data_IF_355186549519
#
_entry.id   IF_355186549519
#
_cell.length_a   1.000
_cell.length_b   1.000
_cell.length_c   1.000
_cell.angle_alpha   90.00
_cell.angle_beta   90.00
_cell.angle_gamma   90.00
#
_symmetry.space_group_name_H-M   'P 1'
#
loop_
_entity.id
_entity.type
_entity.pdbx_description
1 polymer ?
#
# COMPACT_ATOMS: atom_id res chain seq x y z
N UNK A 1 13.18 46.07 21.91
CA UNK A 1 12.58 44.97 22.10
C UNK A 1 11.68 45.56 20.45
N UNK A 2 12.40 44.39 19.63
CA UNK A 2 12.12 44.64 17.97
C UNK A 2 10.79 43.51 17.92
N UNK A 3 9.64 43.88 17.66
CA UNK A 3 8.76 43.20 16.96
C UNK A 3 8.78 42.49 15.92
N UNK A 4 9.19 41.09 15.31
CA UNK A 4 9.25 40.42 14.24
C UNK A 4 7.54 40.36 13.97
N UNK A 5 7.18 40.93 12.91
CA UNK A 5 5.41 40.31 12.50
C UNK A 5 5.70 39.32 11.57
N UNK A 6 5.69 38.61 11.83
CA UNK A 6 5.34 37.36 10.94
C UNK A 6 4.36 37.77 9.67
N UNK A 7 4.56 38.07 8.83
CA UNK A 7 3.02 38.16 7.78
C UNK A 7 2.49 36.36 7.57
N UNK A 8 1.53 36.16 8.13
CA UNK A 8 1.48 34.68 8.05
C UNK A 8 0.53 35.02 6.61
N UNK A 9 0.89 33.60 5.69
CA UNK A 9 0.47 33.97 4.32
C UNK A 9 -0.76 33.86 4.43
N UNK A 10 -1.44 34.79 4.15
CA UNK A 10 -3.14 34.92 3.70
C UNK A 10 -3.58 34.02 2.72
N UNK A 11 -4.25 32.80 3.12
CA UNK A 11 -4.68 31.80 2.08
C UNK A 11 -5.51 32.21 1.37
N UNK A 12 -5.50 32.31 0.34
CA UNK A 12 -6.16 32.50 -0.86
C UNK A 12 -7.91 31.89 -1.05
N UNK A 13 -8.93 32.60 -0.74
CA UNK A 13 -10.18 31.72 -0.24
C UNK A 13 -10.21 31.06 -1.67
N UNK A 14 -10.99 29.84 -1.45
CA UNK A 14 -11.65 28.67 -2.16
C UNK A 14 -11.23 29.26 -3.85
N UNK A 15 -10.30 28.52 -4.38
CA UNK A 15 -10.09 28.82 -5.71
C UNK A 15 -11.43 28.50 -6.74
N UNK A 16 -12.05 29.36 -7.38
CA UNK A 16 -13.15 29.73 -7.97
C UNK A 16 -12.83 28.06 -9.45
N UNK A 17 -13.82 27.12 -9.72
CA UNK A 17 -13.69 26.51 -10.78
C UNK A 17 -12.90 24.97 -10.98
N UNK A 18 -13.13 23.90 -8.96
CA UNK A 18 -13.10 22.90 -9.22
C UNK A 18 -14.44 22.29 -9.26
N UNK A 19 -14.33 20.82 -9.74
CA UNK A 19 -15.79 20.22 -10.04
C UNK A 19 -15.41 19.20 -9.42
N UNK A 20 -16.59 18.56 -8.69
CA UNK A 20 -16.56 17.35 -7.94
C UNK A 20 -17.40 16.42 -8.74
N UNK A 21 -16.43 14.91 -8.84
CA UNK A 21 -17.12 14.00 -9.72
C UNK A 21 -18.19 13.66 -8.93
N UNK A 22 -19.23 12.89 -9.69
CA UNK A 22 -20.11 12.33 -9.14
C UNK A 22 -20.37 11.15 -8.90
N UNK A 23 -19.01 10.33 -9.57
CA UNK A 23 -18.91 8.62 -8.88
C UNK A 23 -18.06 8.56 -7.56
N UNK A 24 -17.13 9.21 -7.50
CA UNK A 24 -16.14 9.26 -6.46
C UNK A 24 -16.21 10.54 -5.52
N UNK A 25 -16.70 11.68 -5.58
CA UNK A 25 -16.93 12.50 -5.06
C UNK A 25 -15.48 13.35 -4.48
N UNK A 26 -14.44 13.33 -5.87
CA UNK A 26 -13.23 13.98 -5.48
C UNK A 26 -12.64 15.35 -6.77
N UNK A 27 -12.37 16.31 -6.22
CA UNK A 27 -12.36 17.35 -6.31
C UNK A 27 -11.31 17.45 -7.95
N UNK A 28 -11.61 18.16 -9.43
CA UNK A 28 -10.53 17.94 -10.40
C UNK A 28 -11.23 19.76 -10.86
N UNK A 29 -9.86 20.33 -11.38
CA UNK A 29 -10.26 21.10 -12.43
C UNK A 29 -11.46 21.17 -13.34
N UNK A 30 -11.89 22.20 -13.92
CA UNK A 30 -12.76 22.23 -15.08
C UNK A 30 -12.08 21.08 -16.27
N UNK A 31 -11.16 21.01 -16.65
CA UNK A 31 -10.75 20.54 -18.20
C UNK A 31 -10.39 19.47 -17.57
N UNK A 32 -10.21 18.65 -16.25
CA UNK A 32 -9.58 17.86 -15.80
C UNK A 32 -10.55 16.62 -15.46
N UNK A 33 -12.18 17.38 -15.24
CA UNK A 33 -13.25 16.38 -15.04
C UNK A 33 -13.58 15.50 -16.18
N UNK A 34 -14.06 16.71 -17.13
CA UNK A 34 -14.05 15.83 -18.81
C UNK A 34 -13.13 14.55 -19.09
N UNK A 35 -12.30 14.50 -18.77
CA UNK A 35 -11.54 13.47 -18.65
C UNK A 35 -11.29 12.49 -17.73
N UNK A 36 -11.42 12.81 -16.62
CA UNK A 36 -11.59 11.63 -15.26
C UNK A 36 -13.05 10.89 -15.13
N UNK A 37 -13.91 11.45 -15.27
CA UNK A 37 -15.84 11.62 -15.51
C UNK A 37 -15.73 10.01 -16.31
N UNK A 38 -15.62 9.92 -17.70
CA UNK A 38 -16.22 8.62 -18.66
C UNK A 38 -15.01 7.47 -17.97
N UNK A 39 -13.40 7.86 -17.60
CA UNK A 39 -12.52 6.86 -16.71
C UNK A 39 -13.22 6.20 -15.54
N UNK A 40 -13.30 7.11 -14.49
CA UNK A 40 -14.07 7.07 -13.22
C UNK A 40 -14.99 6.00 -13.34
N UNK A 41 -16.21 6.08 -14.37
CA UNK A 41 -17.24 5.78 -14.90
C UNK A 41 -16.89 4.12 -15.08
N UNK A 42 -16.17 4.53 -16.53
CA UNK A 42 -15.42 2.50 -16.72
C UNK A 42 -15.02 1.84 -15.77
N UNK A 43 -14.04 2.51 -14.76
CA UNK A 43 -13.49 1.36 -13.98
C UNK A 43 -15.10 0.99 -12.54
N UNK A 44 -15.92 2.02 -12.77
CA UNK A 44 -16.70 1.73 -11.74
C UNK A 44 -17.66 0.34 -12.21
N UNK A 45 -18.09 0.41 -13.59
CA UNK A 45 -18.17 -0.93 -14.49
C UNK A 45 -17.85 -1.76 -13.99
N UNK A 46 -16.86 -2.14 -14.74
CA UNK A 46 -15.50 -2.93 -14.18
C UNK A 46 -15.68 -3.48 -12.39
N UNK A 47 -15.79 -2.70 -11.76
CA UNK A 47 -15.82 -3.42 -10.66
C UNK A 47 -17.09 -3.81 -9.79
N UNK A 48 -18.53 -2.65 -10.24
CA UNK A 48 -19.52 -3.39 -10.54
C UNK A 48 -20.35 -4.96 -10.96
N UNK A 49 -19.41 -4.75 -12.25
CA UNK A 49 -19.70 -6.46 -12.66
C UNK A 49 -19.02 -7.35 -12.52
N UNK A 50 -17.96 -6.79 -11.39
CA UNK A 50 -17.28 -8.21 -11.29
C UNK A 50 -17.75 -8.56 -9.64
N UNK A 51 -19.16 -8.10 -9.12
CA UNK A 51 -19.45 -8.42 -7.69
C UNK A 51 -20.86 -9.14 -8.51
N UNK A 52 -21.10 -10.27 -7.56
CA UNK A 52 -22.34 -10.94 -8.08
C UNK A 52 -23.88 -10.23 -8.11
N UNK A 53 -24.49 -10.76 -8.91
CA UNK A 53 -26.07 -9.83 -9.43
C UNK A 53 -26.51 -8.77 -8.40
N UNK A 54 -26.55 -9.87 -6.81
CA UNK A 54 -27.17 -9.06 -5.36
C UNK A 54 -26.74 -8.23 -4.97
N UNK A 55 -24.99 -7.90 -5.23
CA UNK A 55 -24.16 -7.04 -4.66
C UNK A 55 -24.07 -6.25 -5.52
N UNK A 56 -24.30 -5.98 -6.62
CA UNK A 56 -24.05 -4.84 -7.62
C UNK A 56 -24.97 -3.84 -7.23
N UNK A 57 -24.25 -2.59 -7.16
CA UNK A 57 -24.86 -1.13 -7.17
C UNK A 57 -25.40 -0.89 -8.51
N UNK A 58 -26.19 -0.02 -8.45
CA UNK A 58 -27.04 1.34 -9.05
C UNK A 58 -26.30 2.04 -9.72
N UNK A 59 -26.35 2.40 -11.21
CA UNK A 59 -25.37 3.13 -11.89
C UNK A 59 -25.66 4.12 -11.66
N UNK A 60 -24.38 5.11 -11.59
CA UNK A 60 -24.15 6.31 -10.61
C UNK A 60 -25.23 7.38 -11.71
N UNK A 61 -26.65 8.45 -11.74
CA UNK A 61 -26.76 9.04 -12.59
C UNK A 61 -26.03 10.28 -12.50
N UNK A 62 -25.42 10.93 -13.82
CA UNK A 62 -25.47 11.71 -13.80
C UNK A 62 -26.33 13.43 -13.86
N UNK A 63 -25.89 14.07 -12.92
CA UNK A 63 -26.31 15.14 -12.37
C UNK A 63 -26.96 15.73 -13.80
N UNK A 64 -28.34 16.69 -13.97
CA UNK A 64 -28.84 16.97 -15.34
C UNK A 64 -28.84 18.74 -14.82
N UNK A 65 -28.18 19.20 -15.41
CA UNK A 65 -27.89 20.81 -14.47
C UNK A 65 -28.52 21.75 -15.73
N UNK A 66 -30.00 22.57 -15.23
CA UNK A 66 -30.56 23.48 -16.44
C UNK A 66 -28.98 24.46 -16.23
N UNK A 67 -29.06 25.29 -17.33
CA UNK A 67 -28.33 26.23 -18.01
C UNK A 67 -28.02 27.69 -16.60
N UNK A 68 -29.20 27.26 -15.91
CA UNK A 68 -28.80 28.70 -15.04
C UNK A 68 -28.19 28.35 -13.46
N UNK A 69 -27.69 27.36 -13.76
CA UNK A 69 -26.89 26.42 -12.01
C UNK A 69 -25.72 26.98 -12.21
N UNK A 70 -25.67 27.52 -10.79
CA UNK A 70 -24.51 28.25 -10.28
C UNK A 70 -23.26 26.75 -10.19
N UNK A 71 -21.78 27.04 -10.45
CA UNK A 71 -20.87 25.96 -10.16
C UNK A 71 -21.06 25.27 -8.92
N UNK A 72 -21.56 26.13 -7.72
CA UNK A 72 -21.81 25.38 -6.49
C UNK A 72 -22.75 24.37 -6.56
N UNK A 73 -24.07 24.59 -7.18
CA UNK A 73 -25.27 24.05 -7.02
C UNK A 73 -24.88 22.44 -7.92
N UNK A 74 -24.24 22.69 -9.00
CA UNK A 74 -23.84 21.13 -9.63
C UNK A 74 -22.69 20.81 -8.84
N UNK A 75 -21.73 21.20 -8.29
CA UNK A 75 -20.78 20.41 -7.78
C UNK A 75 -21.64 19.86 -5.88
N UNK A 76 -22.34 20.37 -5.59
CA UNK A 76 -23.63 20.25 -4.05
C UNK A 76 -23.96 18.46 -4.94
N UNK A 77 -25.25 18.69 -6.53
CA UNK A 77 -25.82 17.82 -6.74
C UNK A 77 -24.44 16.59 -6.82
N UNK A 78 -23.56 16.98 -7.46
CA UNK A 78 -22.27 15.65 -7.78
C UNK A 78 -22.00 14.77 -6.98
N UNK A 79 -21.86 15.73 -5.46
CA UNK A 79 -21.27 15.07 -4.28
C UNK A 79 -22.72 14.39 -3.81
N UNK A 80 -23.79 14.95 -3.57
CA UNK A 80 -24.69 13.93 -3.07
C UNK A 80 -24.75 12.63 -3.84
N UNK A 81 -24.45 12.63 -5.71
CA UNK A 81 -24.65 11.49 -6.38
C UNK A 81 -23.63 10.57 -5.37
N UNK A 82 -22.78 11.08 -5.69
CA UNK A 82 -21.11 10.45 -5.07
C UNK A 82 -21.34 9.54 -3.84
N UNK A 83 -22.04 10.19 -2.68
CA UNK A 83 -22.51 9.47 -1.48
C UNK A 83 -22.91 8.03 -1.71
N UNK A 84 -24.05 8.20 -2.80
CA UNK A 84 -24.78 6.93 -2.72
C UNK A 84 -24.26 5.81 -3.41
N UNK A 85 -22.70 6.12 -3.59
CA UNK A 85 -21.91 4.99 -3.97
C UNK A 85 -21.33 4.80 -2.85
N UNK A 86 -20.91 5.26 -1.74
CA UNK A 86 -20.27 4.67 -0.30
C UNK A 86 -21.06 3.60 -0.01
N UNK A 87 -20.11 2.51 0.11
CA UNK A 87 -20.54 1.38 1.24
C UNK A 87 -20.21 1.13 2.48
N UNK A 88 -20.82 1.30 3.64
CA UNK A 88 -20.86 0.57 4.80
C UNK A 88 -19.93 0.05 4.96
N UNK A 89 -18.83 0.04 6.50
CA UNK A 89 -18.04 -0.72 6.94
C UNK A 89 -18.99 -1.56 8.15
N UNK A 90 -18.62 -3.12 7.85
CA UNK A 90 -19.87 -4.15 8.97
C UNK A 90 -19.25 -4.04 10.37
N UNK A 91 -17.96 -3.52 10.69
CA UNK A 91 -17.29 -3.35 11.93
C UNK A 91 -17.42 -1.78 12.72
N UNK A 92 -17.63 -0.97 11.54
CA UNK A 92 -17.87 -0.02 12.65
C UNK A 92 -18.44 1.30 11.87
N UNK A 93 -19.21 0.87 10.90
CA UNK A 93 -20.83 1.55 10.18
C UNK A 93 -19.59 2.86 9.24
N UNK A 94 -18.72 3.33 9.22
CA UNK A 94 -18.07 4.32 8.49
C UNK A 94 -18.18 3.71 6.63
N UNK A 95 -19.15 5.04 6.28
CA UNK A 95 -18.79 4.76 4.47
C UNK A 95 -17.46 4.83 3.78
N UNK A 96 -17.51 4.02 2.79
CA UNK A 96 -16.39 4.10 1.61
C UNK A 96 -16.74 3.90 0.74
N UNK A 97 -15.99 4.40 -0.59
CA UNK A 97 -15.74 3.60 -1.87
C UNK A 97 -15.19 2.32 -1.91
N UNK A 98 -15.43 1.30 -2.50
CA UNK A 98 -15.35 -0.39 -2.20
C UNK A 98 -14.12 -0.89 -2.12
N UNK A 99 -13.04 -0.06 -3.08
CA UNK A 99 -11.35 0.24 -3.28
C UNK A 99 -10.85 0.33 -1.54
N UNK A 100 -11.69 1.46 -1.11
CA UNK A 100 -10.94 1.41 0.22
C UNK A 100 -11.62 1.13 1.27
N UNK A 101 -12.87 0.64 1.11
CA UNK A 101 -13.43 0.03 2.51
C UNK A 101 -12.63 -1.49 2.46
N UNK A 102 -12.09 -1.78 1.29
CA UNK A 102 -10.93 -3.70 1.60
C UNK A 102 -10.17 -3.38 2.23
N UNK A 103 -9.19 -1.67 2.55
CA UNK A 103 -7.55 -1.64 2.93
C UNK A 103 -8.59 -1.04 4.24
N UNK A 104 -9.30 -0.41 4.46
CA UNK A 104 -9.94 -0.31 5.80
C UNK A 104 -10.30 -1.52 6.49
N UNK A 105 -11.14 -2.37 5.95
CA UNK A 105 -11.30 -3.57 6.96
C UNK A 105 -10.08 -4.28 7.23
N UNK A 106 -9.28 -4.50 6.43
CA UNK A 106 -8.05 -5.20 6.97
C UNK A 106 -7.63 -4.60 8.59
N UNK A 107 -7.69 -3.06 9.03
CA UNK A 107 -7.44 -2.71 9.54
C UNK A 107 -8.57 -2.06 10.94
N UNK A 108 -9.79 -2.64 10.42
CA UNK A 108 -10.75 -1.93 11.07
C UNK A 108 -10.98 -3.20 12.38
N UNK A 109 -11.28 -2.56 13.76
CA UNK A 109 -11.43 -3.25 14.74
C UNK A 109 -13.25 -3.42 14.90
N UNK A 110 -13.89 -4.31 15.27
CA UNK A 110 -15.08 -3.97 15.58
C UNK A 110 -15.35 -2.67 16.86
N UNK A 111 -15.79 -1.55 16.72
CA UNK A 111 -16.06 -1.23 17.63
C UNK A 111 -17.62 -1.81 18.24
N UNK A 112 -17.43 -2.58 19.22
CA UNK A 112 -18.93 -2.51 20.14
C UNK A 112 -19.75 -1.27 20.49
N UNK A 113 -19.98 -0.53 19.38
CA UNK A 113 -20.81 0.31 19.74
C UNK A 113 -21.65 0.21 18.53
N UNK A 114 -22.49 -0.68 18.11
CA UNK A 114 -23.81 -0.32 17.25
C UNK A 114 -24.65 1.21 17.75
N UNK A 115 -24.37 1.90 16.91
CA UNK A 115 -25.36 3.33 16.84
C UNK A 115 -24.88 4.18 15.87
N UNK A 116 -25.89 4.23 15.15
CA UNK A 116 -26.12 5.05 14.00
C UNK A 116 -27.52 5.39 13.63
N UNK A 117 -28.45 5.49 14.18
CA UNK A 117 -29.49 5.88 13.84
C UNK A 117 -30.11 6.32 12.48
N UNK A 118 -30.89 5.37 11.88
CA UNK A 118 -31.24 6.53 10.96
C UNK A 118 -32.61 7.19 11.52
N UNK A 119 -32.97 7.82 11.70
CA UNK A 119 -34.45 8.18 11.54
C UNK A 119 -34.68 7.93 10.63
N UNK A 120 -35.79 6.98 10.34
CA UNK A 120 -37.08 7.03 9.34
C UNK A 120 -37.69 6.11 10.62
N UNK A 121 -39.15 7.16 9.85
CA UNK A 121 -40.14 6.95 11.06
C UNK A 121 -40.75 6.22 11.16
N UNK A 122 -41.32 5.62 12.09
CA UNK A 122 -42.33 4.30 12.08
C UNK A 122 -43.50 4.10 11.40
N UNK A 123 -43.87 2.91 10.52
CA UNK A 123 -44.71 2.10 11.11
C UNK A 123 -44.78 0.74 10.77
N UNK A 124 -44.79 0.00 12.05
CA UNK A 124 -45.13 -1.06 12.62
C UNK A 124 -44.28 -2.36 12.32
N UNK A 125 -43.76 -2.82 12.96
CA UNK A 125 -43.87 -4.22 14.14
C UNK A 125 -44.20 -5.18 12.66
N UNK A 126 -43.20 -6.46 12.93
CA UNK A 126 -43.41 -7.54 13.17
C UNK A 126 -42.24 -8.29 13.47
N UNK A 127 -41.82 -8.90 14.61
CA UNK A 127 -40.78 -9.91 15.43
C UNK A 127 -41.05 -11.24 14.48
N UNK A 128 -39.69 -11.51 14.12
CA UNK A 128 -39.24 -12.85 13.74
C UNK A 128 -38.20 -13.48 13.86
N UNK A 129 -37.30 -13.73 15.27
CA UNK A 129 -36.34 -14.43 15.40
C UNK A 129 -36.04 -15.33 14.61
N UNK A 130 -34.83 -15.45 13.99
CA UNK A 130 -33.79 -16.80 13.37
C UNK A 130 -32.60 -16.78 13.40
N UNK A 131 -31.83 -17.62 14.51
CA UNK A 131 -30.73 -18.31 14.70
C UNK A 131 -30.61 -19.16 13.41
N UNK A 132 -29.18 -18.83 12.76
CA UNK A 132 -28.98 -19.75 12.05
C UNK A 132 -27.40 -19.53 12.46
N UNK A 133 -26.96 -20.30 12.52
CA UNK A 133 -25.26 -21.07 12.99
C UNK A 133 -25.18 -21.36 11.58
N UNK A 134 -23.60 -21.16 10.83
CA UNK A 134 -23.11 -21.45 9.67
C UNK A 134 -21.74 -21.31 9.55
N UNK A 135 -20.56 -22.19 10.06
CA UNK A 135 -19.09 -22.83 9.81
C UNK A 135 -19.16 -22.60 8.11
N UNK A 136 -18.06 -21.34 8.30
CA UNK A 136 -17.30 -21.34 6.91
C UNK A 136 -15.55 -21.23 7.37
N UNK A 137 -14.78 -22.25 7.64
CA UNK A 137 -13.64 -22.91 7.86
C UNK A 137 -12.58 -22.01 6.32
N UNK A 138 -11.63 -21.57 6.58
CA UNK A 138 -10.72 -21.84 5.52
C UNK A 138 -10.94 -20.48 4.70
N UNK A 139 -10.84 -19.22 4.76
CA UNK A 139 -10.20 -18.59 3.63
C UNK A 139 -8.72 -18.43 3.44
N UNK A 140 -7.96 -19.22 4.28
CA UNK A 140 -6.58 -19.20 3.46
C UNK A 140 -6.33 -19.95 2.61
N UNK A 141 -7.05 -20.89 2.05
CA UNK A 141 -6.57 -21.59 0.65
C UNK A 141 -6.79 -21.11 -0.59
N UNK A 142 -7.83 -20.31 -1.04
CA UNK A 142 -8.60 -19.42 -2.06
C UNK A 142 -7.50 -18.15 -2.26
N UNK A 143 -6.67 -17.34 -1.61
CA UNK A 143 -5.86 -16.50 -1.28
C UNK A 143 -4.36 -17.00 -2.29
N UNK A 144 -4.41 -18.27 -2.12
CA UNK A 144 -2.79 -18.78 -3.00
C UNK A 144 -2.87 -18.52 -4.49
N UNK A 145 -4.14 -19.16 -5.08
CA UNK A 145 -4.05 -19.79 -6.66
C UNK A 145 -4.11 -17.98 -7.47
N UNK A 146 -4.71 -16.49 -6.57
CA UNK A 146 -4.71 -15.37 -7.14
C UNK A 146 -3.91 -14.57 -7.29
N UNK A 147 -2.37 -14.78 -6.58
CA UNK A 147 -1.38 -13.65 -6.47
C UNK A 147 -1.38 -13.43 -7.95
N UNK A 148 -1.68 -11.85 -8.31
CA UNK A 148 -0.72 -11.58 -9.73
C UNK A 148 0.74 -11.56 -9.31
N UNK A 149 0.84 -12.51 -10.96
CA UNK A 149 2.56 -12.76 -11.28
C UNK A 149 3.52 -11.23 -10.99
N UNK A 150 3.99 -10.44 -9.85
CA UNK A 150 4.80 -9.76 -9.90
C UNK A 150 6.08 -10.12 -10.22
N UNK A 151 7.33 -9.41 -10.82
CA UNK A 151 8.50 -9.23 -10.07
C UNK A 151 8.78 -8.07 -9.00
N UNK A 152 9.80 -8.40 -8.24
CA UNK A 152 10.92 -7.20 -7.93
C UNK A 152 11.96 -6.31 -8.84
N UNK A 153 11.84 -5.18 -8.67
CA UNK A 153 12.39 -4.69 -9.27
C UNK A 153 14.43 -4.38 -8.46
N UNK A 154 15.49 -5.05 -8.73
CA UNK A 154 16.60 -5.21 -7.87
C UNK A 154 17.33 -3.77 -7.55
N UNK A 155 16.65 -2.46 -7.71
CA UNK A 155 17.21 -1.02 -7.20
C UNK A 155 16.06 -0.46 -6.28
N UNK A 156 15.31 -0.87 -6.23
CA UNK A 156 13.94 -0.12 -5.65
C UNK A 156 13.20 -1.33 -3.90
N UNK A 157 13.41 -2.15 -4.59
CA UNK A 157 12.93 -3.31 -3.78
C UNK A 157 11.31 -4.02 -4.00
N UNK A 158 10.42 -3.03 -5.03
CA UNK A 158 9.44 -2.48 -4.87
C UNK A 158 8.83 -3.53 -6.40
N UNK A 159 7.35 -4.40 -6.05
CA UNK A 159 7.01 -5.30 -6.70
C UNK A 159 6.56 -4.72 -8.29
N UNK A 160 6.42 -4.94 -9.59
CA UNK A 160 5.90 -4.60 -10.17
C UNK A 160 5.28 -5.77 -11.41
N UNK A 161 4.32 -5.46 -12.08
CA UNK A 161 3.58 -6.47 -13.44
C UNK A 161 4.76 -7.00 -14.39
N UNK A 162 4.72 -7.85 -15.34
CA UNK A 162 5.72 -8.12 -16.04
C UNK A 162 5.79 -7.23 -16.88
N UNK A 163 4.64 -6.58 -17.28
CA UNK A 163 4.64 -5.48 -18.65
C UNK A 163 5.33 -4.50 -17.92
N UNK A 164 5.26 -3.71 -16.82
CA UNK A 164 5.87 -2.62 -15.97
C UNK A 164 6.85 -2.31 -15.56
N UNK A 165 7.88 -3.71 -15.32
CA UNK A 165 9.07 -3.94 -14.55
C UNK A 165 10.15 -3.43 -15.82
N UNK A 166 9.90 -3.67 -16.98
CA UNK A 166 10.92 -2.90 -17.88
C UNK A 166 10.34 -1.78 -18.46
N UNK A 167 9.84 -1.23 -18.21
CA UNK A 167 9.30 0.42 -18.18
C UNK A 167 10.06 1.46 -16.78
N UNK A 168 9.93 0.22 -15.66
CA UNK A 168 10.33 0.62 -14.55
C UNK A 168 11.63 1.16 -14.20
N UNK A 169 12.58 -0.20 -14.45
CA UNK A 169 13.86 -0.20 -14.51
C UNK A 169 14.88 0.79 -14.99
N UNK A 170 14.25 1.31 -16.19
CA UNK A 170 15.41 2.32 -16.39
C UNK A 170 15.38 3.13 -15.78
N UNK A 171 14.05 3.76 -15.71
CA UNK A 171 13.50 4.88 -14.76
C UNK A 171 14.25 5.23 -13.35
N UNK A 172 14.08 4.05 -12.96
CA UNK A 172 14.47 4.10 -11.61
C UNK A 172 15.81 4.01 -11.59
N UNK A 173 16.72 3.35 -12.25
CA UNK A 173 17.93 3.56 -12.54
C UNK A 173 18.40 5.22 -12.87
N UNK A 174 17.91 5.42 -13.78
CA UNK A 174 18.10 6.83 -14.10
C UNK A 174 18.05 7.94 -12.84
N UNK A 175 17.01 7.95 -12.10
CA UNK A 175 16.34 8.58 -10.70
C UNK A 175 17.99 7.83 -9.67
N UNK A 176 18.23 6.32 -9.23
CA UNK A 176 19.24 6.37 -8.44
C UNK A 176 21.12 7.03 -8.94
N UNK A 177 20.93 6.99 -10.26
CA UNK A 177 22.12 7.45 -10.97
C UNK A 177 22.24 9.19 -10.27
N UNK A 178 21.28 10.01 -10.87
CA UNK A 178 21.50 11.48 -10.57
C UNK A 178 21.22 11.38 -8.78
N UNK A 179 20.62 10.82 -7.69
CA UNK A 179 20.73 10.45 -6.30
C UNK A 179 22.34 10.93 -6.17
N UNK A 180 22.68 9.40 -6.55
CA UNK A 180 24.14 8.78 -6.46
C UNK A 180 25.43 10.15 -7.16
N UNK A 181 24.97 10.71 -7.97
CA UNK A 181 26.17 11.91 -8.38
C UNK A 181 25.64 12.94 -8.17
N UNK A 182 24.45 13.36 -7.04
CA UNK A 182 24.52 14.33 -6.08
C UNK A 182 25.72 14.43 -5.16
N UNK A 183 26.02 12.50 -4.44
CA UNK A 183 26.66 12.45 -3.27
C UNK A 183 28.39 13.33 -3.66
N UNK A 184 28.98 13.58 -2.80
CA UNK A 184 30.38 13.93 -3.01
C UNK A 184 31.24 12.52 -3.46
N UNK A 185 32.07 12.37 -4.35
CA UNK A 185 32.60 11.52 -5.12
C UNK A 185 33.19 10.42 -4.19
N UNK A 186 33.66 10.44 -2.91
CA UNK A 186 33.76 9.63 -2.51
C UNK A 186 32.77 9.01 -1.29
N UNK A 187 31.55 9.29 -1.30
CA UNK A 187 30.39 9.27 -0.82
C UNK A 187 29.55 8.32 -2.15
N UNK A 188 29.71 8.30 -3.35
CA UNK A 188 29.01 7.46 -4.27
C UNK A 188 28.93 6.31 -4.07
N UNK A 189 28.09 5.42 -4.76
CA UNK A 189 27.83 4.20 -4.12
C UNK A 189 28.39 3.61 -6.21
N UNK A 190 28.58 2.19 -6.16
CA UNK A 190 28.71 1.39 -7.35
C UNK A 190 26.98 0.87 -8.08
N UNK A 191 27.10 1.57 -9.46
CA UNK A 191 25.65 1.00 -9.85
C UNK A 191 25.36 -0.41 -9.87
N UNK A 192 23.80 -0.01 -9.86
CA UNK A 192 23.41 -1.32 -9.10
C UNK A 192 23.57 -2.81 -10.25
N UNK A 193 23.98 -3.44 -10.39
CA UNK A 193 24.16 -4.47 -11.33
C UNK A 193 22.26 -5.22 -11.49
N UNK A 194 21.89 -5.37 -12.40
CA UNK A 194 20.55 -6.61 -12.91
C UNK A 194 21.20 -8.02 -13.19
N UNK A 195 20.47 -8.91 -11.87
CA UNK A 195 20.64 -10.24 -11.86
C UNK A 195 20.71 -10.83 -13.02
N UNK A 196 21.91 -11.26 -13.78
CA UNK A 196 22.23 -11.72 -15.09
C UNK A 196 21.39 -13.38 -14.94
N UNK A 197 20.31 -13.59 -15.34
CA UNK A 197 19.71 -14.83 -15.77
C UNK A 197 19.88 -15.42 -16.97
N UNK A 198 20.69 -16.83 -16.77
CA UNK A 198 20.39 -17.32 -18.30
C UNK A 198 19.50 -17.45 -18.83
N UNK A 199 19.23 -17.06 -20.13
CA UNK A 199 17.87 -16.87 -20.72
C UNK A 199 17.98 -18.55 -21.28
N UNK A 200 18.67 -19.71 -21.32
CA UNK A 200 18.86 -20.81 -21.93
C UNK A 200 18.26 -22.07 -20.34
N UNK A 201 18.09 -20.94 -19.29
CA UNK A 201 17.76 -21.76 -18.14
C UNK A 201 15.93 -21.12 -18.17
N UNK A 202 15.27 -22.30 -17.90
CA UNK A 202 13.80 -21.82 -17.42
C UNK A 202 13.81 -21.31 -15.82
N UNK A 203 14.20 -20.21 -15.25
CA UNK A 203 14.64 -19.60 -14.27
C UNK A 203 13.44 -19.27 -13.73
N UNK A 204 12.79 -19.97 -12.51
CA UNK A 204 11.88 -19.48 -11.72
C UNK A 204 11.54 -18.54 -11.39
N UNK A 205 9.79 -17.80 -11.25
CA UNK A 205 9.65 -16.39 -11.34
C UNK A 205 10.20 -15.93 -9.86
N UNK A 206 9.80 -16.91 -9.06
CA UNK A 206 10.56 -16.78 -7.77
C UNK A 206 12.26 -16.60 -7.02
N UNK A 207 12.88 -17.41 -8.33
CA UNK A 207 14.19 -17.32 -8.35
C UNK A 207 14.80 -15.80 -8.83
N UNK A 208 14.05 -15.38 -10.10
CA UNK A 208 14.34 -14.03 -10.70
C UNK A 208 13.83 -12.78 -9.37
N UNK A 209 12.59 -13.40 -8.71
CA UNK A 209 12.41 -12.39 -7.31
C UNK A 209 13.71 -12.29 -6.72
N UNK A 210 13.86 -13.57 -5.98
CA UNK A 210 15.02 -13.76 -4.57
C UNK A 210 16.07 -13.06 -5.25
N UNK A 211 16.75 -13.10 -6.54
CA UNK A 211 17.95 -12.91 -7.16
C UNK A 211 17.62 -11.01 -7.06
N UNK A 212 16.82 -10.48 -7.62
CA UNK A 212 16.80 -9.02 -7.65
C UNK A 212 16.27 -8.47 -6.45
N UNK A 213 15.70 -9.33 -5.25
CA UNK A 213 15.46 -9.00 -3.80
C UNK A 213 17.27 -8.83 -3.08
N UNK A 214 18.32 -9.54 -3.46
CA UNK A 214 19.03 -9.70 -2.72
C UNK A 214 20.22 -8.54 -3.08
N UNK A 215 19.90 -8.30 -4.17
CA UNK A 215 20.76 -7.06 -5.72
C UNK A 215 20.59 -5.90 -4.84
N UNK A 216 18.95 -5.88 -4.23
CA UNK A 216 18.48 -4.67 -3.43
C UNK A 216 18.94 -4.56 -1.84
N UNK A 217 19.22 -5.64 -1.37
CA UNK A 217 19.51 -5.71 -0.33
C UNK A 217 21.12 -5.52 -0.26
N UNK A 218 21.73 -5.82 -0.52
CA UNK A 218 23.24 -5.40 -0.77
C UNK A 218 23.79 -3.81 -1.25
N UNK A 219 22.17 -3.35 -1.62
CA UNK A 219 22.30 -1.47 -1.84
C UNK A 219 21.80 -1.03 -0.27
N UNK A 220 21.45 -1.31 0.49
CA UNK A 220 20.92 -1.13 1.59
C UNK A 220 21.89 -0.68 2.85
N UNK A 221 22.04 0.82 2.94
CA UNK A 221 22.65 1.14 4.01
C UNK A 221 22.32 1.23 5.33
N UNK A 222 23.49 0.62 6.18
CA UNK A 222 23.58 0.26 8.15
C UNK A 222 23.27 1.91 8.39
N UNK A 223 22.80 2.18 9.59
CA UNK A 223 22.75 3.08 10.23
C UNK A 223 24.15 3.02 11.47
N UNK A 224 24.40 3.84 11.09
CA UNK A 224 25.47 4.02 12.43
C UNK A 224 25.24 4.10 13.69
N UNK A 225 23.85 4.35 13.96
CA UNK A 225 23.40 4.52 15.62
C UNK A 225 22.85 3.20 16.12
N UNK A 226 21.95 2.22 15.23
CA UNK A 226 21.20 0.91 15.12
C UNK A 226 21.60 -0.32 14.47
N UNK A 227 22.18 0.12 13.67
CA UNK A 227 23.08 -1.20 12.71
C UNK A 227 21.51 -1.75 11.42
N UNK A 228 20.49 -0.96 11.91
CA UNK A 228 19.55 -1.27 10.80
C UNK A 228 20.00 -0.84 9.49
N UNK A 229 19.42 -1.27 8.36
CA UNK A 229 19.22 -1.37 7.06
C UNK A 229 18.67 -0.07 6.40
N UNK A 230 18.53 0.49 5.37
CA UNK A 230 17.85 1.38 5.07
C UNK A 230 18.30 1.61 3.75
N UNK A 231 16.87 1.89 2.65
CA UNK A 231 17.13 2.09 1.11
C UNK A 231 18.24 4.00 1.48
N UNK A 232 18.62 4.73 1.12
CA UNK A 232 19.34 5.80 1.18
C UNK A 232 18.76 7.01 1.20
N UNK A 233 17.38 7.08 0.36
CA UNK A 233 16.23 8.08 0.91
C UNK A 233 15.99 7.95 2.19
N UNK A 234 15.70 6.95 2.58
CA UNK A 234 14.84 6.88 3.75
C UNK A 234 16.14 6.78 5.30
N UNK A 235 17.26 6.22 5.20
CA UNK A 235 18.28 7.21 5.67
C UNK A 235 18.49 7.90 6.46
N UNK A 236 18.77 8.92 6.40
CA UNK A 236 18.27 9.76 6.77
C UNK A 236 17.32 10.69 7.68
N UNK A 237 16.25 10.40 6.82
CA UNK A 237 14.74 10.58 7.66
C UNK A 237 15.19 9.69 9.43
N UNK A 238 15.36 8.76 8.98
CA UNK A 238 15.53 7.59 10.54
C UNK A 238 16.69 8.00 11.01
N UNK A 239 17.81 8.74 10.74
CA UNK A 239 18.67 9.26 11.57
C UNK A 239 18.19 10.42 12.40
N UNK A 240 17.51 11.24 11.92
CA UNK A 240 17.15 12.36 12.67
C UNK A 240 16.51 11.67 14.31
N UNK A 241 15.78 10.92 14.27
CA UNK A 241 15.19 10.06 15.16
C UNK A 241 15.92 9.46 15.85
N UNK A 242 17.01 8.71 15.26
CA UNK A 242 17.51 7.08 15.66
C UNK A 242 18.39 7.96 16.89
N UNK A 243 18.04 6.95 18.24
CA UNK A 243 19.50 6.78 19.19
C UNK A 243 19.74 6.09 19.38
N UNK A 244 21.22 6.05 19.53
CA UNK A 244 22.45 5.10 19.78
C UNK A 244 21.95 4.28 20.38
N UNK A 245 22.04 2.37 19.89
CA UNK A 245 21.99 1.62 20.47
C UNK A 245 23.72 1.60 21.45
N UNK A 246 23.37 1.69 22.82
CA UNK A 246 24.90 1.75 23.86
C UNK A 246 25.30 0.43 24.25
N UNK A 247 24.47 -0.71 23.46
CA UNK A 247 24.79 -2.31 23.71
C UNK A 247 24.50 -2.73 22.69
N UNK A 248 24.74 -3.05 21.91
CA UNK A 248 25.39 -4.76 21.06
C UNK A 248 27.05 -5.44 21.03
N UNK A 249 26.65 -6.72 22.37
CA UNK A 249 27.42 -7.47 22.47
C UNK A 249 27.75 -8.17 20.78
N UNK A 250 28.41 -8.12 20.19
CA UNK A 250 29.28 -8.52 18.98
C UNK A 250 28.31 -9.89 18.62
N UNK A 251 27.97 -10.00 17.18
CA UNK A 251 26.94 -11.13 16.73
C UNK A 251 28.13 -12.30 16.16
N UNK A 252 29.85 -12.07 16.29
CA UNK A 252 30.63 -13.14 15.64
C UNK A 252 30.84 -13.87 16.92
N UNK A 253 30.30 -14.01 17.96
CA UNK A 253 30.55 -14.95 19.03
C UNK A 253 29.30 -16.64 19.00
N UNK A 254 28.52 -16.13 18.22
CA UNK A 254 27.14 -17.16 18.47
C UNK A 254 27.64 -18.86 17.41
N UNK A 255 28.37 -18.36 16.49
CA UNK A 255 28.66 -19.46 15.15
C UNK A 255 29.34 -20.20 15.73
N UNK A 256 30.50 -19.91 16.72
CA UNK A 256 31.13 -20.86 16.86
C UNK A 256 31.21 -21.98 18.64
N UNK A 257 30.18 -21.58 19.17
CA UNK A 257 29.30 -22.04 20.32
C UNK A 257 28.53 -23.61 19.82
N UNK A 258 28.12 -23.32 18.88
CA UNK A 258 27.35 -24.97 18.20
C UNK A 258 28.34 -25.43 16.97
N UNK A 259 29.29 -25.54 16.73
CA UNK A 259 30.38 -26.16 16.59
C UNK A 259 31.35 -27.39 17.24
N UNK A 260 31.52 -26.96 18.81
CA UNK A 260 32.06 -27.12 19.35
C UNK A 260 31.46 -28.62 19.93
N UNK A 261 30.07 -28.60 20.08
CA UNK A 261 29.38 -29.31 21.06
C UNK A 261 28.69 -30.40 20.01
N UNK A 262 29.20 -30.79 18.78
CA UNK A 262 28.99 -31.93 17.56
C UNK A 262 30.34 -32.47 17.70
N UNK A 263 31.57 -32.05 18.21
CA UNK A 263 32.69 -32.64 17.97
C UNK A 263 33.52 -33.95 19.07
N UNK A 264 32.55 -33.14 20.24
CA UNK A 264 33.20 -34.50 21.10
C UNK A 264 32.08 -35.62 21.58
N UNK A 265 31.51 -36.10 20.53
CA UNK A 265 30.62 -37.70 20.69
C UNK A 265 31.69 -38.81 19.58
N UNK A 266 32.78 -38.93 19.02
CA UNK A 266 33.44 -39.91 18.80
C UNK A 266 34.85 -39.82 18.66
N UNK A 267 35.10 -39.91 20.36
CA UNK A 267 36.12 -40.69 20.44
C UNK A 267 36.54 -41.19 21.79
N UNK A 268 35.66 -42.11 22.33
CA UNK A 268 35.86 -43.29 23.42
C UNK A 268 35.08 -44.18 23.37
N UNK A 269 35.27 -45.26 22.42
CA UNK A 269 34.68 -46.91 22.38
C UNK A 269 35.91 -47.46 21.54
N UNK A 270 36.93 -47.92 22.37
CA UNK A 270 38.09 -48.72 22.00
C UNK A 270 39.13 -48.78 23.18
N UNK A 271 38.67 -49.85 23.63
CA UNK A 271 39.54 -50.95 24.62
C UNK A 271 39.15 -51.15 26.21
N UNK A 272 38.40 -51.98 26.07
CA UNK A 272 38.07 -53.10 27.32
C UNK A 272 37.72 -54.35 26.96
N UNK A 273 38.78 -55.55 26.45
CA UNK A 273 38.75 -56.44 27.13
C UNK A 273 37.95 -57.57 26.67
N UNK A 274 38.70 -58.90 25.78
CA UNK A 274 38.96 -60.13 26.07
C UNK A 274 39.90 -60.60 25.06
#
# INVERSE_FOLDING_TARGET
MSQNQFNRPVIPGRRRGFKVCYICGREFGSKSISIHEPKCLEKWHIENDSLPKHLRRAAPVKPQISADGSDITENEAAWKSSQAQLLPCGNCGRTFLPDRLIVHQRGCKPNGKTLGTFKSTDDKKSSTTIKTESKFSNTKELASLTKPKTLICYICGREFGTKSLPIHEPKCLEKWKIENDRLPKGQRRPVPQKPQLDPSKSTSREEQNEAAWQSFKDQLLKCSNCGRSFASDRLPVHQKGCKVISDRKDPTKRDNAQRQKNGTNKENAKVKSC
#
